data_IF_202495474869
#
_entry.id   IF_202495474869
#
_cell.length_a   1.000
_cell.length_b   1.000
_cell.length_c   1.000
_cell.angle_alpha   90.00
_cell.angle_beta   90.00
_cell.angle_gamma   90.00
#
_symmetry.space_group_name_H-M   'P 1'
#
loop_
_entity.id
_entity.type
_entity.pdbx_description
1 polymer ?
#
# COMPACT_ATOMS: atom_id res chain seq x y z
N UNK A 1 -27.24 -5.68 1.86
CA UNK A 1 -26.61 -5.91 2.75
C UNK A 1 -25.28 -4.75 2.30
N UNK A 2 -25.51 -3.73 3.25
CA UNK A 2 -24.77 -2.51 2.74
C UNK A 2 -23.89 -2.70 4.25
N UNK A 3 -22.49 -2.08 3.70
CA UNK A 3 -21.20 -2.21 5.11
C UNK A 3 -20.21 -1.01 4.70
N UNK A 4 -20.12 -0.78 6.07
CA UNK A 4 -18.54 0.08 5.56
C UNK A 4 -17.66 -0.57 6.45
N UNK A 5 -16.44 -0.85 6.02
CA UNK A 5 -15.30 -1.31 6.65
C UNK A 5 -14.68 -0.12 7.22
N UNK A 6 -14.44 -0.16 8.37
CA UNK A 6 -13.83 1.52 8.97
C UNK A 6 -12.29 1.33 9.08
N UNK A 7 -11.97 -0.36 9.40
CA UNK A 7 -10.45 0.07 9.40
C UNK A 7 -9.53 -1.72 9.63
N UNK A 8 -9.26 -2.19 8.28
CA UNK A 8 -8.68 -3.48 8.92
C UNK A 8 -7.08 -3.65 8.57
N UNK A 9 -6.95 -3.75 9.07
CA UNK A 9 -4.94 -4.15 8.87
C UNK A 9 -4.25 -5.29 9.23
N UNK A 10 -3.29 -5.46 9.36
CA UNK A 10 -2.65 -7.23 9.85
C UNK A 10 -0.93 -6.52 10.23
N UNK A 11 -0.86 -6.76 11.58
CA UNK A 11 -0.06 -6.24 12.21
C UNK A 11 0.53 -4.92 12.62
N UNK A 12 1.81 -4.27 12.91
CA UNK A 12 2.04 -3.42 13.52
C UNK A 12 1.59 -1.98 12.16
N UNK A 13 1.47 -0.88 12.73
CA UNK A 13 1.71 -0.03 11.23
C UNK A 13 2.80 0.56 11.34
N UNK A 14 2.97 0.85 10.55
CA UNK A 14 4.85 1.48 9.98
C UNK A 14 4.65 2.99 8.69
N UNK A 15 5.29 3.77 9.09
CA UNK A 15 5.18 5.05 8.15
C UNK A 15 4.85 4.96 6.76
N UNK A 16 4.32 5.04 5.97
CA UNK A 16 3.44 5.66 4.46
C UNK A 16 2.68 4.17 4.00
N UNK A 17 2.08 3.64 5.03
CA UNK A 17 1.37 1.77 5.08
C UNK A 17 -0.24 2.43 4.54
N UNK A 18 -0.80 2.09 3.85
CA UNK A 18 -1.94 2.48 3.00
C UNK A 18 -2.91 1.21 3.36
N UNK A 19 -3.50 1.23 3.84
CA UNK A 19 -4.67 0.28 3.91
C UNK A 19 -5.76 0.17 2.98
N UNK A 20 -5.59 -0.94 2.09
CA UNK A 20 -6.90 -0.56 1.02
C UNK A 20 -8.57 -0.67 1.00
N UNK A 21 -8.64 -0.95 2.14
CA UNK A 21 -10.21 -1.12 2.64
C UNK A 21 -10.49 -0.03 4.06
N UNK A 22 -9.65 0.63 4.33
CA UNK A 22 -10.27 1.61 5.65
C UNK A 22 -10.87 3.06 5.11
N UNK A 23 -12.45 2.56 5.44
CA UNK A 23 -12.80 3.71 5.39
C UNK A 23 -13.72 3.20 3.73
N UNK A 24 -13.84 2.21 3.66
CA UNK A 24 -14.32 1.20 1.83
C UNK A 24 -15.94 1.62 2.45
N UNK A 25 -16.86 1.52 1.80
CA UNK A 25 -18.08 1.58 1.43
C UNK A 25 -19.10 1.18 0.27
N UNK A 26 -19.85 -0.19 0.80
CA UNK A 26 -20.91 -0.30 -0.16
C UNK A 26 -21.89 -0.55 0.60
N UNK A 27 -22.45 -0.34 -0.94
CA UNK A 27 -24.18 -0.24 -0.57
C UNK A 27 -24.63 -1.31 -1.67
N UNK A 28 -25.91 -1.88 -1.62
CA UNK A 28 -26.54 -3.05 -1.67
C UNK A 28 -27.49 -2.30 -2.47
N UNK A 29 -27.40 -2.46 -3.76
CA UNK A 29 -28.87 -2.13 -4.84
C UNK A 29 -29.79 -3.51 -4.69
N UNK A 30 -29.53 -4.55 -4.57
CA UNK A 30 -30.39 -5.89 -4.85
C UNK A 30 -31.15 -6.24 -3.04
N UNK A 31 -32.11 -7.24 -3.37
CA UNK A 31 -32.46 -7.90 -2.30
C UNK A 31 -31.86 -8.74 -1.09
N UNK A 32 -31.24 -9.88 -1.98
CA UNK A 32 -30.09 -10.55 -2.05
C UNK A 32 -28.64 -10.67 -2.34
N UNK A 33 -27.36 -10.68 -1.49
CA UNK A 33 -26.21 -10.50 -2.44
C UNK A 33 -25.36 -10.94 -1.45
N UNK A 34 -24.18 -11.32 -1.80
CA UNK A 34 -23.14 -11.85 -1.15
C UNK A 34 -21.88 -11.04 -1.95
N UNK A 35 -21.21 -9.91 -0.49
CA UNK A 35 -19.72 -9.27 -1.02
C UNK A 35 -18.50 -10.00 0.02
N UNK A 36 -17.87 -10.67 -1.47
CA UNK A 36 -16.54 -11.52 -0.93
C UNK A 36 -15.49 -10.80 -1.31
N UNK A 37 -14.63 -10.55 -0.14
CA UNK A 37 -13.26 -10.02 -0.09
C UNK A 37 -11.93 -10.85 -0.15
N UNK A 38 -11.10 -10.97 -1.01
CA UNK A 38 -10.34 -11.48 -1.05
C UNK A 38 -8.61 -10.50 -0.67
N UNK A 39 -8.40 -10.92 0.57
CA UNK A 39 -7.17 -10.30 1.24
C UNK A 39 -5.95 -11.21 0.61
N UNK A 40 -5.02 -10.92 -0.06
CA UNK A 40 -3.66 -10.91 -0.04
C UNK A 40 -2.65 -10.31 0.65
N UNK A 41 -2.13 -11.43 1.82
CA UNK A 41 -1.01 -10.69 2.94
C UNK A 41 0.47 -10.84 2.10
N UNK A 42 0.82 -9.77 2.71
CA UNK A 42 2.52 -9.69 2.09
C UNK A 42 3.14 -9.52 3.30
N UNK A 43 4.20 -10.18 3.68
CA UNK A 43 4.97 -10.09 4.90
C UNK A 43 6.00 -8.67 4.45
N UNK A 44 5.93 -7.80 5.55
CA UNK A 44 6.87 -6.54 5.27
C UNK A 44 7.46 -6.36 6.08
N UNK A 45 9.03 -6.02 6.30
CA UNK A 45 10.05 -5.75 7.31
C UNK A 45 10.27 -4.30 6.67
N UNK A 46 9.98 -2.93 7.80
CA UNK A 46 10.53 -1.88 7.62
C UNK A 46 11.89 -1.51 8.37
N UNK A 47 12.73 -1.45 7.90
CA UNK A 47 14.07 -0.87 8.50
C UNK A 47 14.57 0.69 8.72
N UNK A 48 14.31 1.15 9.92
CA UNK A 48 14.25 2.85 9.75
C UNK A 48 15.69 3.54 10.12
N UNK A 49 15.99 4.44 9.93
CA UNK A 49 17.17 4.89 9.77
C UNK A 49 18.30 4.72 11.30
N UNK A 50 17.23 4.52 12.29
CA UNK A 50 17.82 4.46 13.70
C UNK A 50 17.90 3.08 14.14
N UNK A 51 18.45 1.79 13.08
CA UNK A 51 18.69 0.39 13.27
C UNK A 51 16.84 -0.24 13.97
N UNK A 52 15.63 0.59 14.09
CA UNK A 52 14.54 0.10 14.48
C UNK A 52 13.60 -0.54 13.00
N UNK A 53 13.72 -1.99 13.58
CA UNK A 53 13.38 -3.08 12.84
C UNK A 53 11.64 -3.66 13.10
N UNK A 54 10.89 -3.01 12.24
CA UNK A 54 9.49 -3.15 12.00
C UNK A 54 8.49 -4.43 11.25
N UNK A 55 8.54 -5.15 12.14
CA UNK A 55 7.87 -6.66 11.12
C UNK A 55 6.34 -6.30 11.45
N UNK A 56 6.04 -5.98 9.75
CA UNK A 56 4.70 -5.75 9.51
C UNK A 56 4.31 -6.72 8.55
N UNK A 57 3.10 -6.39 7.76
CA UNK A 57 2.20 -6.50 6.60
C UNK A 57 1.49 -5.84 6.01
N UNK A 58 1.48 -5.59 4.35
CA UNK A 58 1.10 -4.80 3.48
C UNK A 58 -0.09 -6.38 3.03
N UNK A 59 -1.13 -5.48 2.55
CA UNK A 59 -2.10 -6.32 1.57
C UNK A 59 -2.77 -5.71 0.74
N UNK A 60 -3.36 -6.88 -0.26
CA UNK A 60 -4.19 -5.80 -1.44
C UNK A 60 -5.65 -6.64 -1.19
N UNK A 61 -6.63 -6.16 -2.30
CA UNK A 61 -7.46 -6.73 -2.18
C UNK A 61 -8.15 -6.88 -3.25
N UNK A 62 -9.17 -7.99 -3.63
CA UNK A 62 -9.85 -8.02 -5.11
C UNK A 62 -11.36 -8.31 -4.58
N UNK A 63 -12.63 -7.72 -4.77
CA UNK A 63 -13.47 -7.55 -4.38
C UNK A 63 -14.25 -8.29 -5.75
N UNK A 64 -15.10 -9.38 -4.83
CA UNK A 64 -16.02 -9.96 -5.72
C UNK A 64 -18.10 -9.72 -5.49
N UNK A 65 -18.93 -9.62 -6.09
CA UNK A 65 -20.11 -9.32 -5.81
C UNK A 65 -20.73 -10.88 -6.31
N UNK A 66 -21.45 -11.29 -5.68
CA UNK A 66 -23.13 -12.36 -6.15
C UNK A 66 -23.99 -12.24 -6.13
N UNK A 67 -24.98 -11.67 -7.43
CA UNK A 67 -26.65 -11.29 -6.32
C UNK A 67 -27.17 -12.83 -6.74
N UNK A 68 -28.13 -12.87 -5.51
CA UNK A 68 -29.01 -14.28 -5.00
C UNK A 68 -30.13 -14.32 -6.56
N UNK A 69 -30.01 -13.61 -7.43
CA UNK A 69 -31.71 -13.63 -8.17
C UNK A 69 -31.18 -14.46 -9.20
N UNK A 70 -30.46 -15.82 -9.55
CA UNK A 70 -29.82 -16.60 -10.62
C UNK A 70 -30.35 -18.02 -9.56
N UNK A 71 -31.53 -18.39 -9.61
CA UNK A 71 -32.05 -19.96 -9.12
C UNK A 71 -31.25 -20.61 -9.64
N UNK A 72 -29.81 -20.61 -9.18
CA UNK A 72 -28.79 -21.98 -9.01
C UNK A 72 -28.32 -21.66 -7.92
N UNK A 73 -27.81 -22.15 -6.69
CA UNK A 73 -27.59 -22.33 -5.50
C UNK A 73 -27.55 -21.10 -4.57
N UNK A 74 -28.24 -21.54 -3.58
CA UNK A 74 -28.32 -20.26 -2.19
C UNK A 74 -27.48 -19.83 -1.51
N UNK A 75 -26.69 -18.83 -2.95
CA UNK A 75 -25.90 -17.94 -2.44
C UNK A 75 -26.08 -17.47 -0.47
N UNK A 76 -25.39 -17.55 0.42
CA UNK A 76 -25.97 -17.15 1.93
C UNK A 76 -25.24 -15.64 1.90
N UNK A 77 -26.46 -14.96 2.25
CA UNK A 77 -26.55 -13.55 2.12
C UNK A 77 -25.19 -13.62 3.09
N UNK A 78 -24.37 -12.56 2.91
CA UNK A 78 -23.02 -12.27 3.73
C UNK A 78 -21.98 -11.67 3.50
N UNK A 79 -21.00 -10.78 4.30
CA UNK A 79 -19.75 -10.30 4.05
C UNK A 79 -19.05 -11.30 3.84
N UNK A 80 -18.26 -11.36 3.26
CA UNK A 80 -17.26 -12.77 3.72
C UNK A 80 -15.54 -12.27 3.15
N UNK A 81 -14.80 -12.86 3.77
CA UNK A 81 -12.81 -12.07 3.98
C UNK A 81 -12.01 -13.06 4.15
N UNK A 82 -11.98 -13.29 3.29
CA UNK A 82 -10.80 -14.75 2.28
C UNK A 82 -9.55 -14.13 2.69
N UNK A 83 -8.66 -14.63 3.33
CA UNK A 83 -7.45 -14.25 3.35
C UNK A 83 -6.23 -15.06 3.10
N UNK A 84 -5.04 -14.77 2.14
CA UNK A 84 -4.49 -15.82 1.64
C UNK A 84 -2.67 -15.26 2.03
N UNK A 85 -1.78 -15.57 2.37
CA UNK A 85 -0.25 -15.60 2.42
C UNK A 85 0.38 -15.44 1.05
N UNK A 86 0.61 -14.18 0.87
CA UNK A 86 1.77 -14.00 -0.43
C UNK A 86 3.36 -15.05 -0.03
N UNK A 87 3.67 -15.74 -0.46
CA UNK A 87 5.08 -16.23 -1.04
C UNK A 87 6.41 -15.11 -0.98
N UNK A 88 5.68 -13.97 -1.06
CA UNK A 88 6.57 -12.92 -1.30
C UNK A 88 6.94 -12.31 0.15
N UNK A 89 7.75 -11.72 0.22
CA UNK A 89 8.54 -10.51 1.67
C UNK A 89 9.39 -9.35 0.63
N UNK A 90 8.68 -8.63 1.46
CA UNK A 90 9.00 -6.55 0.64
C UNK A 90 9.29 -6.17 1.97
N UNK A 91 10.50 -6.01 1.87
CA UNK A 91 11.65 -4.98 2.65
C UNK A 91 12.43 -3.48 1.90
N UNK A 92 11.74 -2.57 3.18
CA UNK A 92 11.32 -1.07 2.80
C UNK A 92 13.00 -0.99 3.74
N UNK A 93 14.00 -0.33 2.98
CA UNK A 93 15.01 -0.01 3.74
C UNK A 93 15.55 1.66 3.55
N UNK A 94 15.08 2.19 4.31
CA UNK A 94 15.22 4.07 4.56
C UNK A 94 16.80 4.36 4.72
N UNK A 95 17.22 5.14 3.52
CA UNK A 95 18.54 5.23 3.35
C UNK A 95 18.70 6.97 3.16
N UNK A 96 19.69 7.60 3.92
CA UNK A 96 20.33 9.37 3.81
C UNK A 96 20.74 9.09 2.52
N UNK A 97 20.62 10.19 1.68
CA UNK A 97 21.02 10.62 0.63
C UNK A 97 22.53 11.64 1.21
N UNK A 98 23.57 10.94 0.40
CA UNK A 98 24.81 11.63 1.43
C UNK A 98 24.98 12.91 0.99
N UNK A 99 25.54 13.72 1.96
CA UNK A 99 25.56 15.46 1.99
C UNK A 99 26.35 15.93 0.92
N UNK A 100 27.63 14.85 0.61
CA UNK A 100 28.27 15.11 -0.22
C UNK A 100 27.51 14.85 -1.99
N UNK A 101 26.74 14.25 -2.20
CA UNK A 101 26.11 14.73 -3.16
C UNK A 101 24.95 16.28 -3.64
N UNK A 102 24.86 16.66 -2.61
CA UNK A 102 24.49 18.05 -2.45
C UNK A 102 25.34 19.19 -3.10
N UNK A 103 26.51 18.86 -2.00
CA UNK A 103 27.98 19.79 -2.06
C UNK A 103 28.37 19.63 -3.92
N UNK A 104 28.52 18.38 -4.69
CA UNK A 104 28.97 17.82 -5.92
C UNK A 104 27.78 18.40 -6.86
N UNK A 105 26.69 18.64 -6.74
CA UNK A 105 25.26 19.61 -7.58
C UNK A 105 26.18 21.49 -6.90
N UNK A 106 26.38 21.46 -6.04
CA UNK A 106 26.67 22.78 -6.02
C UNK A 106 27.61 23.18 -6.67
N UNK A 107 28.82 22.41 -6.32
CA UNK A 107 29.62 22.57 -6.82
C UNK A 107 29.72 22.75 -8.77
N UNK A 108 28.98 22.27 -9.15
CA UNK A 108 28.90 21.78 -10.33
C UNK A 108 28.06 23.29 -11.10
N UNK A 109 27.13 23.61 -10.32
CA UNK A 109 26.20 24.76 -10.65
C UNK A 109 27.53 26.13 -10.40
N UNK A 110 28.36 26.07 -9.67
CA UNK A 110 28.98 27.35 -9.56
C UNK A 110 30.14 27.32 -10.70
N UNK A 111 31.06 25.70 -10.76
CA UNK A 111 31.84 25.61 -11.50
C UNK A 111 31.39 26.14 -13.01
N UNK A 112 30.06 25.40 -13.58
CA UNK A 112 29.30 25.66 -14.60
C UNK A 112 29.27 27.34 -15.46
N UNK A 113 29.00 28.34 -14.36
CA UNK A 113 28.36 30.23 -14.43
C UNK A 113 30.16 30.43 -14.90
N UNK A 114 31.05 30.36 -13.60
CA UNK A 114 32.80 30.71 -13.87
C UNK A 114 33.03 30.10 -15.67
N UNK A 115 32.90 29.16 -15.78
CA UNK A 115 33.34 28.30 -17.12
C UNK A 115 32.95 29.39 -18.23
N UNK A 116 31.26 29.49 -17.87
CA UNK A 116 30.84 29.96 -18.82
C UNK A 116 31.22 31.69 -19.31
N UNK A 117 31.53 32.25 -17.73
CA UNK A 117 32.03 33.65 -18.33
C UNK A 117 33.40 33.75 -18.58
N UNK A 118 34.51 32.89 -18.55
CA UNK A 118 35.56 32.61 -19.02
C UNK A 118 35.86 32.70 -20.32
N UNK A 119 34.49 32.03 -20.75
CA UNK A 119 34.26 31.45 -22.31
C UNK A 119 34.02 32.99 -22.97
N UNK A 120 33.40 33.81 -22.45
CA UNK A 120 32.84 35.19 -23.17
C UNK A 120 33.98 36.48 -23.01
N UNK A 121 34.79 36.02 -22.14
CA UNK A 121 35.85 36.91 -22.00
C UNK A 121 37.65 36.45 -22.77
#
# INVERSE_FOLDING_TARGET
LSHKINKLSFGEPFPGVINPLDGAQWIQHSSYGMAQYFVKVVPTVYSHLNEQIILSNQFSVTEHYRSGDSGRVQALPGVFFFYDLSPIKVTFTERHVSFLHFLTNVCAIVGGNISLGAFFL
#
